data_IF_167841848858
#
_entry.id   IF_167841848858
#
_cell.length_a   1.000
_cell.length_b   1.000
_cell.length_c   1.000
_cell.angle_alpha   90.00
_cell.angle_beta   90.00
_cell.angle_gamma   90.00
#
_symmetry.space_group_name_H-M   'P 1'
#
loop_
_entity.id
_entity.type
_entity.pdbx_description
1 polymer ?
#
# COMPACT_ATOMS: atom_id res chain seq x y z
N UNK A 1 -46.17 25.38 -2.39
CA UNK A 1 -45.67 25.32 -0.97
C UNK A 1 -44.65 24.23 -0.88
N UNK A 2 -43.32 25.31 -0.69
CA UNK A 2 -41.91 24.96 -0.89
C UNK A 2 -41.60 24.83 0.57
N UNK A 3 -40.76 23.85 1.17
CA UNK A 3 -39.50 23.58 1.90
C UNK A 3 -39.37 22.19 2.26
N UNK A 4 -38.31 21.99 0.95
CA UNK A 4 -36.77 21.81 1.54
C UNK A 4 -36.35 21.11 2.43
N UNK A 5 -35.50 20.29 1.97
CA UNK A 5 -33.69 19.86 3.58
C UNK A 5 -34.44 19.22 4.56
N UNK A 6 -33.41 18.02 4.68
CA UNK A 6 -32.10 18.18 4.73
C UNK A 6 -31.75 16.27 4.96
N UNK A 7 -31.49 15.44 3.94
CA UNK A 7 -30.66 14.47 3.80
C UNK A 7 -29.77 14.48 3.09
N UNK A 8 -28.54 15.52 3.76
CA UNK A 8 -27.32 15.60 2.99
C UNK A 8 -27.01 13.98 3.63
N UNK A 9 -26.77 13.26 2.51
CA UNK A 9 -25.53 12.50 3.32
C UNK A 9 -24.20 13.58 2.91
N UNK A 10 -23.78 13.70 4.19
CA UNK A 10 -22.92 14.14 4.26
C UNK A 10 -21.97 12.65 4.06
N UNK A 11 -21.23 12.71 2.75
CA UNK A 11 -20.45 12.22 2.41
C UNK A 11 -18.81 12.56 3.59
N UNK A 12 -19.22 11.60 4.88
CA UNK A 12 -17.94 12.16 5.76
C UNK A 12 -17.36 11.25 5.08
N UNK A 13 -15.97 11.72 4.60
CA UNK A 13 -14.29 10.53 4.40
C UNK A 13 -14.59 9.79 5.79
N UNK A 14 -14.91 8.65 5.71
CA UNK A 14 -14.86 7.55 6.45
C UNK A 14 -13.33 7.22 6.25
N UNK A 15 -12.16 8.26 7.31
CA UNK A 15 -10.87 7.35 7.79
C UNK A 15 -11.29 6.40 8.48
N UNK A 16 -10.59 5.69 8.02
CA UNK A 16 -10.30 4.06 8.77
C UNK A 16 -9.42 4.08 9.73
N UNK A 17 -8.43 4.30 9.93
CA UNK A 17 -7.57 5.00 10.52
C UNK A 17 -8.18 6.08 11.69
N UNK A 18 -8.61 6.80 11.17
CA UNK A 18 -8.71 7.80 12.29
C UNK A 18 -8.54 9.42 11.59
N UNK A 19 -9.24 10.28 11.46
CA UNK A 19 -8.50 11.66 11.15
C UNK A 19 -7.26 12.11 10.89
N UNK A 20 -6.93 11.66 12.34
CA UNK A 20 -5.44 12.14 12.60
C UNK A 20 -4.35 11.60 11.94
N UNK A 21 -4.74 9.75 11.76
CA UNK A 21 -3.52 9.35 10.11
C UNK A 21 -4.21 9.62 9.33
N UNK A 22 -4.87 10.28 8.40
CA UNK A 22 -4.91 10.61 7.13
C UNK A 22 -3.74 11.90 7.06
N UNK A 23 -3.79 12.63 8.16
CA UNK A 23 -2.40 13.46 8.18
C UNK A 23 -1.13 12.89 7.74
N UNK A 24 -1.13 11.74 8.41
CA UNK A 24 -0.08 10.98 8.47
C UNK A 24 0.27 10.67 6.64
N UNK A 25 -1.17 9.79 6.14
CA UNK A 25 -0.98 9.32 4.56
C UNK A 25 -0.97 10.54 3.97
N UNK A 26 -1.18 11.38 4.41
CA UNK A 26 -1.24 12.58 3.32
C UNK A 26 0.49 12.85 2.80
N UNK A 27 1.04 12.89 4.07
CA UNK A 27 2.65 13.21 4.23
C UNK A 27 3.14 12.27 3.51
N UNK A 28 3.10 11.26 4.08
CA UNK A 28 3.51 9.74 3.42
C UNK A 28 2.98 9.62 2.25
N UNK A 29 2.00 9.88 1.35
CA UNK A 29 1.83 9.78 -0.12
C UNK A 29 2.29 10.86 -0.39
N UNK A 30 2.97 11.75 0.14
CA UNK A 30 2.93 13.17 -0.59
C UNK A 30 4.83 13.22 -0.85
N UNK A 31 5.07 12.17 -0.09
CA UNK A 31 6.19 11.98 -0.11
C UNK A 31 7.89 12.58 0.55
N UNK A 32 6.88 13.57 2.10
CA UNK A 32 7.56 13.83 3.25
C UNK A 32 7.69 12.79 4.45
N UNK A 33 8.70 12.45 4.03
CA UNK A 33 8.73 11.20 4.89
C UNK A 33 9.04 11.69 6.31
N UNK A 34 9.56 12.73 6.71
CA UNK A 34 10.62 13.38 7.91
C UNK A 34 9.11 13.80 8.53
N UNK A 35 8.45 14.48 7.88
CA UNK A 35 6.97 15.23 8.44
C UNK A 35 6.08 14.03 9.00
N UNK A 36 5.95 13.00 8.22
CA UNK A 36 4.84 11.61 8.12
C UNK A 36 5.54 11.25 9.73
N UNK A 37 6.97 10.98 9.56
CA UNK A 37 7.25 10.16 11.27
C UNK A 37 7.42 11.32 12.56
N UNK A 38 7.21 12.51 12.70
CA UNK A 38 6.48 13.58 13.27
C UNK A 38 5.50 14.26 13.35
N UNK A 39 4.92 13.70 13.00
CA UNK A 39 3.25 13.35 13.03
C UNK A 39 2.94 12.36 13.89
N UNK A 40 3.43 10.87 13.56
CA UNK A 40 3.35 9.69 14.19
C UNK A 40 4.06 10.03 15.60
N UNK A 41 5.28 10.77 15.84
CA UNK A 41 5.72 10.52 17.05
C UNK A 41 5.01 11.31 17.70
N UNK A 42 4.05 12.45 17.18
CA UNK A 42 3.67 13.56 18.09
C UNK A 42 2.58 12.52 18.67
N UNK A 43 1.89 11.85 18.05
CA UNK A 43 0.27 11.61 18.51
C UNK A 43 0.85 10.27 19.24
N UNK A 44 1.70 9.53 19.21
CA UNK A 44 2.05 8.32 20.39
C UNK A 44 2.25 8.81 21.22
N UNK A 45 3.35 10.00 22.02
CA UNK A 45 3.27 11.00 22.93
C UNK A 45 2.23 11.31 23.38
N UNK A 46 1.32 11.36 22.83
CA UNK A 46 -0.07 12.65 23.33
C UNK A 46 -1.35 10.94 23.39
N UNK A 47 -1.21 9.91 23.11
CA UNK A 47 -2.30 9.34 22.81
C UNK A 47 -1.55 7.74 22.74
N UNK A 48 -1.73 7.22 24.21
CA UNK A 48 -1.33 5.66 24.25
C UNK A 48 -0.94 4.94 22.96
N UNK A 49 0.28 4.13 23.42
CA UNK A 49 0.88 3.54 22.08
C UNK A 49 0.09 2.45 21.52
N UNK A 50 -1.05 2.89 20.92
CA UNK A 50 -2.17 1.55 19.52
C UNK A 50 -1.88 1.25 18.50
N UNK A 51 -2.29 0.05 18.43
CA UNK A 51 -1.77 -1.09 17.67
C UNK A 51 -1.75 -0.24 15.67
N UNK A 52 -2.63 1.02 15.73
CA UNK A 52 -2.83 1.94 14.65
C UNK A 52 -1.26 2.91 14.56
N UNK A 53 -1.12 3.23 15.71
CA UNK A 53 -0.22 4.13 15.97
C UNK A 53 1.25 3.12 15.72
N UNK A 54 1.20 2.41 15.88
CA UNK A 54 2.40 1.18 15.52
C UNK A 54 2.54 0.92 14.03
N UNK A 55 1.35 0.46 14.01
CA UNK A 55 1.34 -0.11 11.86
C UNK A 55 1.28 1.62 11.11
N UNK A 56 1.38 2.55 11.30
CA UNK A 56 1.68 4.11 10.86
C UNK A 56 3.40 4.44 10.72
N UNK A 57 4.00 3.97 11.71
CA UNK A 57 4.96 3.93 12.04
C UNK A 57 5.98 2.55 11.44
N UNK A 58 5.19 1.78 11.24
CA UNK A 58 5.89 0.59 10.44
C UNK A 58 6.22 1.38 9.13
N UNK A 59 4.96 1.74 8.50
CA UNK A 59 4.33 2.06 7.11
C UNK A 59 5.37 3.19 6.90
N UNK A 60 5.79 4.09 7.34
CA UNK A 60 7.05 5.22 7.63
C UNK A 60 7.82 4.50 7.10
N UNK A 61 8.78 3.60 8.33
CA UNK A 61 9.73 2.57 8.23
C UNK A 61 9.99 2.00 6.39
N UNK A 62 8.64 1.22 6.32
CA UNK A 62 8.15 1.31 5.40
C UNK A 62 9.00 1.66 4.08
N UNK A 63 8.47 3.07 3.80
CA UNK A 63 8.58 3.79 2.62
C UNK A 63 10.09 4.23 3.01
N UNK A 64 10.65 4.36 3.74
CA UNK A 64 12.34 4.48 4.14
C UNK A 64 12.91 3.54 3.21
N UNK A 65 12.19 2.08 3.98
CA UNK A 65 12.90 1.22 3.23
C UNK A 65 13.18 1.06 1.40
N UNK A 66 11.76 1.43 0.97
CA UNK A 66 11.66 1.50 0.08
C UNK A 66 12.33 2.73 -1.18
N UNK A 67 12.69 3.73 -0.29
CA UNK A 67 13.42 4.76 -0.56
C UNK A 67 14.97 4.50 -0.81
N UNK A 68 15.20 3.64 -0.64
CA UNK A 68 16.54 3.38 -0.96
C UNK A 68 17.68 2.95 0.24
N UNK A 69 16.47 2.67 1.14
CA UNK A 69 17.72 1.99 2.55
C UNK A 69 16.94 0.56 2.90
N UNK A 70 17.15 -0.32 1.94
CA UNK A 70 16.76 -1.80 1.81
C UNK A 70 17.15 -2.33 2.91
N UNK A 71 19.09 -2.33 2.98
CA UNK A 71 19.89 -2.79 4.19
C UNK A 71 20.21 -1.45 4.91
N UNK A 72 19.41 -0.75 5.67
CA UNK A 72 19.72 -0.20 6.22
C UNK A 72 19.19 -1.00 7.86
N UNK A 73 19.92 -1.00 8.90
CA UNK A 73 19.38 -1.41 9.47
C UNK A 73 18.91 -1.11 10.94
N UNK A 74 18.88 0.06 10.85
CA UNK A 74 17.89 0.66 11.74
C UNK A 74 16.64 1.30 11.30
N UNK A 75 16.10 1.56 9.99
CA UNK A 75 14.89 1.19 9.06
C UNK A 75 13.75 -0.36 9.22
N UNK A 76 15.19 -1.04 8.86
CA UNK A 76 14.46 -2.54 9.34
C UNK A 76 13.99 -3.01 10.63
N UNK A 77 14.99 -2.63 11.58
CA UNK A 77 14.40 -2.79 13.18
C UNK A 77 13.82 -1.83 13.59
N UNK A 78 13.61 -0.42 12.78
CA UNK A 78 12.24 0.18 13.33
C UNK A 78 10.88 -0.47 12.77
N UNK A 79 10.69 -1.12 11.35
CA UNK A 79 9.76 -1.82 10.93
C UNK A 79 9.61 -2.95 11.27
N UNK A 80 10.36 -3.56 12.23
CA UNK A 80 10.26 -5.18 12.79
C UNK A 80 9.43 -5.27 14.13
N UNK A 81 9.78 -3.58 14.67
CA UNK A 81 9.79 -3.55 16.02
C UNK A 81 8.18 -3.01 16.26
N UNK A 82 7.85 -2.09 15.22
CA UNK A 82 6.61 -1.34 14.89
C UNK A 82 5.25 -2.83 14.86
N UNK A 83 6.23 -3.00 13.64
CA UNK A 83 5.28 -4.28 13.00
C UNK A 83 4.69 -5.55 14.39
N UNK A 84 5.64 -6.12 15.07
CA UNK A 84 5.51 -6.84 16.60
C UNK A 84 4.62 -5.79 17.64
N UNK A 85 5.18 -5.18 17.84
CA UNK A 85 4.07 -3.86 18.82
C UNK A 85 2.52 -3.71 18.34
N UNK A 86 2.09 -3.05 17.05
CA UNK A 86 0.81 -3.30 16.75
C UNK A 86 -0.04 -4.53 16.82
N UNK A 87 0.78 -5.92 16.19
CA UNK A 87 0.17 -6.95 16.62
C UNK A 87 -0.15 -7.62 17.87
N UNK A 88 1.19 -6.97 18.42
CA UNK A 88 0.30 -7.53 20.36
C UNK A 88 -0.67 -6.60 20.47
N UNK A 89 -0.57 -5.33 20.15
CA UNK A 89 -1.74 -4.14 20.86
C UNK A 89 -2.94 -4.71 20.23
N UNK A 90 -3.32 -4.99 18.93
CA UNK A 90 -4.00 -5.73 18.53
C UNK A 90 -5.40 -6.57 18.81
N UNK A 91 -4.37 -7.02 20.11
CA UNK A 91 -5.12 -8.63 21.08
C UNK A 91 -5.47 -7.61 22.15
N UNK A 92 -5.76 -6.10 22.42
CA UNK A 92 -6.75 -5.70 23.41
C UNK A 92 -8.05 -5.46 23.02
N UNK A 93 -8.28 -5.12 24.09
CA UNK A 93 -10.24 -5.53 24.03
C UNK A 93 -10.22 -4.07 23.74
N UNK A 94 -11.21 -3.45 23.25
CA UNK A 94 -12.26 -2.52 22.49
C UNK A 94 -11.74 -1.42 21.39
N UNK A 95 -11.16 -2.34 20.07
CA UNK A 95 -10.82 -2.51 18.82
C UNK A 95 -12.10 -2.96 18.42
N UNK A 96 -12.87 -2.07 17.53
CA UNK A 96 -13.99 -2.94 16.91
C UNK A 96 -13.80 -4.39 15.82
N UNK A 97 -14.33 -5.13 16.01
CA UNK A 97 -13.92 -6.71 15.19
C UNK A 97 -13.47 -6.55 13.28
N UNK A 98 -13.68 -5.79 13.27
CA UNK A 98 -13.64 -5.83 11.76
C UNK A 98 -12.39 -5.00 11.52
N UNK A 99 -12.25 -3.67 12.35
CA UNK A 99 -11.27 -3.11 12.41
C UNK A 99 -10.20 -4.25 12.91
N UNK A 100 -9.73 -4.50 13.61
CA UNK A 100 -8.94 -5.51 14.25
C UNK A 100 -8.81 -6.50 13.19
N UNK A 101 -9.49 -7.27 12.34
CA UNK A 101 -9.27 -8.35 11.34
C UNK A 101 -8.33 -7.67 10.32
N UNK A 102 -8.69 -6.48 10.20
CA UNK A 102 -8.70 -5.47 8.99
C UNK A 102 -6.92 -5.15 9.32
N UNK A 103 -6.62 -4.70 10.48
CA UNK A 103 -5.23 -4.35 11.07
C UNK A 103 -4.11 -5.71 10.97
N UNK A 104 -5.20 -6.36 11.57
CA UNK A 104 -4.74 -8.22 11.28
C UNK A 104 -3.51 -8.61 10.25
N UNK A 105 -4.48 -8.42 9.34
CA UNK A 105 -4.07 -8.54 7.68
C UNK A 105 -3.14 -7.65 7.42
N UNK A 106 -3.18 -6.29 7.37
CA UNK A 106 -2.37 -5.30 7.19
C UNK A 106 -0.73 -5.44 7.92
N UNK A 107 -1.12 -6.22 8.83
CA UNK A 107 0.62 -6.22 9.63
C UNK A 107 1.25 -7.55 9.10
N UNK A 108 0.33 -8.65 8.53
CA UNK A 108 0.81 -10.00 8.30
C UNK A 108 1.38 -9.79 6.59
N UNK A 109 0.91 -8.32 5.90
CA UNK A 109 0.92 -8.31 4.46
C UNK A 109 2.32 -7.76 4.34
N UNK A 110 2.41 -6.69 5.55
CA UNK A 110 3.29 -5.58 5.60
C UNK A 110 4.83 -6.73 5.60
N UNK A 111 4.51 -7.45 7.23
CA UNK A 111 5.82 -8.54 7.58
C UNK A 111 6.24 -9.29 6.41
N UNK A 112 5.38 -9.71 5.69
CA UNK A 112 5.28 -10.66 4.81
C UNK A 112 6.16 -10.23 3.49
N UNK A 113 5.62 -9.22 3.33
CA UNK A 113 6.42 -8.32 2.27
C UNK A 113 7.80 -8.31 2.60
N UNK A 114 7.86 -7.83 3.53
CA UNK A 114 9.50 -7.41 3.88
C UNK A 114 10.34 -8.69 4.24
N UNK A 115 9.97 -10.02 4.60
CA UNK A 115 10.64 -10.67 4.85
C UNK A 115 10.96 -11.59 2.94
N UNK A 116 9.63 -11.11 2.18
CA UNK A 116 10.52 -11.38 1.05
C UNK A 116 11.94 -10.51 0.26
N UNK A 117 11.55 -8.95 0.82
CA UNK A 117 12.60 -8.36 0.67
C UNK A 117 13.99 -8.58 0.90
N UNK A 118 14.03 -9.68 2.23
CA UNK A 118 14.99 -10.10 2.91
C UNK A 118 15.57 -11.42 2.55
N UNK A 119 15.23 -12.16 1.29
CA UNK A 119 15.07 -13.29 1.10
C UNK A 119 14.97 -14.45 2.49
N UNK A 120 13.51 -14.33 3.41
CA UNK A 120 13.49 -14.90 4.24
C UNK A 120 12.24 -15.63 3.77
N UNK A 121 12.14 -16.35 2.70
CA UNK A 121 11.19 -17.60 2.51
C UNK A 121 10.18 -17.91 3.30
N UNK A 122 11.19 -18.67 4.45
CA UNK A 122 9.95 -19.82 5.24
C UNK A 122 9.26 -18.34 6.36
N UNK A 123 10.02 -17.79 6.84
CA UNK A 123 9.28 -16.90 7.50
C UNK A 123 7.73 -16.23 7.12
N UNK A 124 8.06 -15.21 5.49
CA UNK A 124 7.40 -14.90 4.38
C UNK A 124 6.18 -15.97 4.30
N UNK A 125 6.47 -17.50 4.27
CA UNK A 125 5.28 -18.25 3.56
C UNK A 125 4.42 -18.62 4.92
N UNK A 126 5.14 -17.93 6.45
CA UNK A 126 4.24 -18.60 7.35
C UNK A 126 3.51 -18.07 7.65
N UNK A 127 3.77 -16.22 7.66
CA UNK A 127 3.18 -14.91 7.79
C UNK A 127 2.36 -14.91 6.44
N UNK A 128 2.44 -15.33 5.40
CA UNK A 128 1.20 -15.18 4.37
C UNK A 128 0.07 -16.16 4.76
N UNK A 129 0.42 -17.20 4.85
CA UNK A 129 -1.12 -18.23 5.55
C UNK A 129 -1.49 -18.05 6.66
N UNK A 130 -1.20 -17.16 7.25
CA UNK A 130 -1.97 -16.76 8.57
C UNK A 130 -2.53 -15.32 8.13
N UNK A 131 -1.75 -14.61 7.20
CA UNK A 131 -3.06 -13.39 6.31
C UNK A 131 -3.80 -14.24 5.22
N UNK A 132 -3.63 -15.15 4.33
CA UNK A 132 -4.83 -15.70 3.78
C UNK A 132 -6.07 -16.33 4.62
N UNK A 133 -5.47 -17.17 5.47
CA UNK A 133 -6.44 -17.30 6.83
C UNK A 133 -7.38 -16.48 7.30
N UNK A 134 -6.80 -15.16 7.44
CA UNK A 134 -7.81 -13.79 7.99
C UNK A 134 -8.45 -13.53 7.04
N UNK A 135 -7.90 -12.99 6.02
CA UNK A 135 -8.59 -12.62 4.55
C UNK A 135 -9.61 -13.27 4.80
N UNK A 136 -9.90 -14.65 4.41
CA UNK A 136 -10.95 -15.69 4.08
C UNK A 136 -11.91 -15.57 5.33
N UNK A 137 -11.62 -15.09 6.60
CA UNK A 137 -12.69 -14.74 7.96
C UNK A 137 -13.33 -13.54 7.55
N UNK A 138 -12.53 -12.55 6.59
CA UNK A 138 -13.32 -11.33 6.22
C UNK A 138 -14.35 -11.44 4.47
N UNK A 139 -14.18 -12.61 3.87
CA UNK A 139 -15.34 -12.85 3.09
C UNK A 139 -16.85 -13.19 3.21
N UNK A 140 -17.29 -12.10 2.36
CA UNK A 140 -19.05 -11.86 2.50
C UNK A 140 -19.17 -10.82 3.31
N UNK A 141 -18.29 -9.67 3.65
CA UNK A 141 -18.27 -8.80 5.14
C UNK A 141 -17.60 -7.09 4.07
N UNK A 142 -17.69 -7.20 2.75
CA UNK A 142 -16.80 -6.39 1.81
C UNK A 142 -18.00 -5.34 1.38
N UNK A 143 -18.76 -5.52 1.57
CA UNK A 143 -19.89 -4.70 1.18
C UNK A 143 -20.89 -4.23 2.97
N UNK A 144 -20.34 -4.65 3.84
CA UNK A 144 -20.37 -4.07 5.25
C UNK A 144 -19.59 -3.69 5.72
N UNK A 145 -18.21 -3.79 5.30
CA UNK A 145 -17.22 -3.37 5.48
C UNK A 145 -16.15 -2.79 4.16
N UNK A 146 -16.39 -1.54 4.15
CA UNK A 146 -15.26 -1.36 2.81
C UNK A 146 -13.66 -1.67 2.65
N UNK A 147 -13.13 -1.53 3.75
CA UNK A 147 -11.12 -1.85 3.78
C UNK A 147 -11.61 -3.76 3.08
N UNK A 148 -12.18 -4.00 3.49
CA UNK A 148 -12.08 -5.57 2.80
C UNK A 148 -12.42 -5.79 1.70
N UNK A 149 -12.88 -4.66 0.47
CA UNK A 149 -12.72 -4.55 -0.66
C UNK A 149 -10.87 -4.96 -1.12
N UNK A 150 -10.03 -4.29 -0.19
CA UNK A 150 -9.04 -3.92 -0.48
C UNK A 150 -7.87 -5.40 -0.27
N UNK A 151 -8.41 -5.95 0.73
CA UNK A 151 -7.83 -7.17 1.14
C UNK A 151 -8.03 -8.42 0.50
N UNK A 152 -9.36 -9.06 0.00
CA UNK A 152 -9.94 -9.46 -1.21
C UNK A 152 -10.08 -9.26 -2.08
N UNK A 153 -9.66 -7.78 -2.34
CA UNK A 153 -9.36 -8.02 -4.00
C UNK A 153 -8.06 -8.21 -4.40
N UNK A 154 -6.95 -8.32 -3.38
CA UNK A 154 -5.47 -8.59 -3.85
C UNK A 154 -5.40 -10.16 -3.46
N UNK A 155 -6.21 -10.63 -2.84
CA UNK A 155 -5.98 -12.32 -2.55
C UNK A 155 -6.71 -12.80 -3.84
N UNK A 156 -7.89 -12.33 -3.93
CA UNK A 156 -8.57 -13.28 -5.30
C UNK A 156 -7.49 -13.14 -6.51
N UNK A 157 -7.22 -11.57 -6.76
CA UNK A 157 -6.41 -11.68 -8.22
C UNK A 157 -5.05 -12.51 -8.00
N UNK A 158 -4.32 -12.58 -6.72
CA UNK A 158 -3.18 -13.07 -6.38
C UNK A 158 -3.28 -14.55 -6.55
N UNK A 159 -4.34 -14.96 -5.77
CA UNK A 159 -4.49 -16.92 -5.60
C UNK A 159 -4.75 -17.12 -6.86
N UNK A 160 -5.40 -16.53 -7.78
CA UNK A 160 -5.60 -16.73 -9.05
C UNK A 160 -5.06 -17.07 -9.83
N UNK A 161 -3.87 -15.75 -10.05
CA UNK A 161 -2.15 -15.74 -10.64
C UNK A 161 -1.43 -16.56 -10.24
N UNK A 162 -1.36 -16.84 -9.10
CA UNK A 162 -0.47 -18.29 -8.56
C UNK A 162 -0.73 -19.73 -9.01
N UNK A 163 -2.23 -19.95 -8.76
CA UNK A 163 -2.40 -21.18 -9.42
C UNK A 163 -2.54 -21.17 -11.16
N UNK A 164 -2.37 -20.25 -11.49
CA UNK A 164 -2.05 -19.76 -13.25
C UNK A 164 -0.54 -20.25 -13.28
N UNK A 165 0.00 -19.36 -13.13
CA UNK A 165 2.27 -19.30 -13.07
C UNK A 165 2.56 -20.49 -12.45
N UNK A 166 2.44 -20.83 -11.30
CA UNK A 166 3.00 -21.97 -10.46
C UNK A 166 2.44 -23.26 -10.10
N UNK A 167 2.21 -24.11 -11.72
CA UNK A 167 1.44 -25.35 -11.19
C UNK A 167 2.03 -26.26 -10.29
N UNK A 168 3.56 -26.53 -9.88
CA UNK A 168 4.16 -26.76 -8.93
C UNK A 168 3.25 -26.96 -7.43
N UNK A 169 2.56 -25.71 -7.15
CA UNK A 169 2.15 -24.86 -6.03
C UNK A 169 0.80 -25.44 -6.20
N UNK A 170 0.17 -25.92 -7.30
CA UNK A 170 -1.53 -26.06 -6.70
C UNK A 170 -1.97 -27.19 -6.30
N UNK A 171 -0.99 -27.94 -5.68
CA UNK A 171 -1.98 -28.96 -4.59
C UNK A 171 -1.90 -28.68 -3.12
N UNK A 172 -0.59 -27.58 -3.29
CA UNK A 172 -0.38 -26.68 -1.63
C UNK A 172 -1.78 -25.47 -1.67
N UNK A 173 -2.28 -24.84 -3.22
CA UNK A 173 -3.04 -23.91 -2.99
C UNK A 173 -4.41 -24.32 -3.07
N UNK A 174 -4.53 -25.48 -3.24
CA UNK A 174 -6.20 -26.56 -3.24
C UNK A 174 -6.67 -26.32 -1.81
N UNK A 175 -5.85 -26.08 -1.05
CA UNK A 175 -6.72 -25.80 0.45
C UNK A 175 -7.07 -24.45 1.29
N UNK A 176 -7.02 -23.72 0.19
CA UNK A 176 -7.41 -22.44 0.27
C UNK A 176 -8.32 -21.87 -0.34
N UNK A 177 -9.37 -21.04 -0.15
CA UNK A 177 -10.52 -20.59 -0.73
C UNK A 177 -9.95 -20.38 -2.61
N UNK A 178 -10.62 -20.46 -3.54
CA UNK A 178 -10.46 -20.33 -5.00
C UNK A 178 -10.03 -18.83 -5.24
N UNK A 179 -9.38 -18.30 -6.17
CA UNK A 179 -9.14 -17.12 -6.97
C UNK A 179 -9.65 -17.16 -7.91
N UNK A 180 -9.78 -15.50 -7.89
CA UNK A 180 -10.98 -14.91 -9.63
C UNK A 180 -10.43 -13.53 -9.56
N UNK A 181 -9.55 -13.66 -10.69
CA UNK A 181 -8.64 -12.49 -11.17
C UNK A 181 -9.86 -11.20 -11.49
N UNK A 182 -10.84 -11.77 -12.29
CA UNK A 182 -11.62 -10.50 -12.32
C UNK A 182 -12.52 -9.74 -11.50
N UNK A 183 -12.85 -10.78 -10.22
CA UNK A 183 -13.40 -10.44 -9.19
C UNK A 183 -12.40 -9.67 -8.51
N UNK A 184 -11.03 -9.90 -8.16
CA UNK A 184 -10.36 -9.21 -7.67
C UNK A 184 -10.06 -7.74 -7.86
N UNK A 185 -9.70 -7.99 -9.61
CA UNK A 185 -9.56 -6.27 -10.13
C UNK A 185 -10.85 -5.43 -9.85
N UNK A 186 -11.67 -6.04 -10.10
CA UNK A 186 -13.07 -5.66 -9.65
C UNK A 186 -13.15 -4.71 -8.05
N UNK A 187 -12.86 -5.44 -7.12
CA UNK A 187 -13.01 -5.37 -6.22
C UNK A 187 -11.98 -3.97 -5.33
N UNK A 188 -10.64 -4.29 -6.25
CA UNK A 188 -9.44 -3.19 -6.30
C UNK A 188 -10.24 -1.61 -7.18
N UNK A 189 -10.47 -2.03 -7.94
CA UNK A 189 -11.55 -1.02 -9.02
C UNK A 189 -12.26 -0.20 -8.14
N UNK A 190 -13.27 -0.54 -7.07
CA UNK A 190 -13.96 -0.02 -6.86
C UNK A 190 -13.63 0.85 -5.67
N UNK A 191 -12.11 0.75 -4.93
CA UNK A 191 -11.63 1.57 -4.03
C UNK A 191 -10.83 2.62 -4.37
N UNK A 192 -10.60 2.84 -5.93
CA UNK A 192 -9.63 3.78 -6.89
C UNK A 192 -10.60 5.32 -6.60
N UNK A 193 -11.78 5.00 -6.67
CA UNK A 193 -12.46 6.78 -5.88
C UNK A 193 -13.10 6.61 -4.70
N UNK A 194 -12.55 5.42 -3.53
CA UNK A 194 -13.00 5.38 -2.11
C UNK A 194 -12.29 6.80 -1.63
N UNK A 195 -13.68 7.17 -0.62
CA UNK A 195 -13.21 8.65 0.35
C UNK A 195 -11.96 8.40 1.26
N UNK A 196 -11.75 7.53 1.75
CA UNK A 196 -10.70 7.21 2.65
C UNK A 196 -9.05 6.84 1.93
N UNK A 197 -8.28 8.02 2.17
CA UNK A 197 -6.77 8.15 1.55
C UNK A 197 -5.86 6.34 1.49
N UNK A 198 -6.29 5.85 2.21
CA UNK A 198 -5.58 4.85 2.38
C UNK A 198 -6.04 3.95 1.13
N UNK A 199 -7.13 3.49 1.22
CA UNK A 199 -8.02 2.59 0.37
C UNK A 199 -7.95 3.28 -0.92
N UNK A 200 -8.06 4.24 -1.39
CA UNK A 200 -7.70 4.28 -2.04
C UNK A 200 -6.55 4.82 -3.09
N UNK A 201 -4.80 5.45 -2.52
CA UNK A 201 -4.06 4.88 -3.09
C UNK A 201 -3.23 3.61 -3.18
N UNK A 202 -3.45 2.60 -1.91
CA UNK A 202 -3.41 1.48 -2.11
C UNK A 202 -3.95 0.68 -3.22
N UNK A 203 -5.28 0.70 -3.65
CA UNK A 203 -6.01 0.31 -4.64
C UNK A 203 -5.29 1.11 -5.83
N UNK A 204 -5.01 2.07 -6.25
CA UNK A 204 -4.52 2.39 -7.64
C UNK A 204 -3.00 1.81 -7.90
N UNK A 205 -2.28 1.63 -6.38
CA UNK A 205 -0.74 1.38 -6.53
C UNK A 205 -0.76 0.16 -6.99
N UNK A 206 -1.76 -0.50 -6.42
CA UNK A 206 -1.93 -2.07 -6.46
C UNK A 206 -2.57 -2.64 -8.03
N UNK A 207 -3.21 -1.93 -8.28
CA UNK A 207 -3.49 -2.23 -9.91
C UNK A 207 -2.71 -1.29 -11.40
N UNK A 208 -1.77 -0.43 -10.61
CA UNK A 208 -0.92 -0.41 -11.23
C UNK A 208 0.19 -0.90 -11.46
N UNK A 209 0.67 -1.42 -10.33
CA UNK A 209 1.35 -2.69 -10.36
C UNK A 209 1.01 -4.20 -10.89
N UNK A 210 -0.22 -4.56 -10.89
CA UNK A 210 -0.16 -5.91 -11.29
C UNK A 210 -1.07 -5.41 -12.87
N UNK A 211 -1.22 -4.33 -13.63
CA UNK A 211 -1.25 -3.90 -14.93
C UNK A 211 0.37 -4.33 -15.56
N UNK A 212 1.48 -3.61 -14.98
CA UNK A 212 2.59 -3.22 -15.42
C UNK A 212 3.59 -4.34 -15.08
N UNK A 213 3.27 -5.03 -14.44
CA UNK A 213 4.38 -6.33 -13.60
C UNK A 213 3.81 -7.52 -14.09
N UNK A 214 2.53 -7.82 -14.23
CA UNK A 214 2.04 -9.18 -14.04
C UNK A 214 0.83 -9.04 -15.76
N UNK A 215 0.11 -8.10 -15.51
CA UNK A 215 -0.57 -8.33 -17.04
C UNK A 215 -0.03 -7.87 -18.37
N UNK A 216 0.95 -7.24 -18.09
CA UNK A 216 1.66 -5.96 -18.99
C UNK A 216 0.83 -5.51 -20.39
N UNK A 217 -0.48 -4.92 -19.56
CA UNK A 217 -1.58 -3.90 -20.12
C UNK A 217 -0.97 -2.56 -19.60
N UNK A 218 0.10 -2.23 -20.24
CA UNK A 218 0.50 -0.99 -19.98
C UNK A 218 -0.58 0.16 -20.13
N UNK A 219 -1.61 0.45 -20.60
CA UNK A 219 -2.09 1.10 -21.00
C UNK A 219 -3.32 1.29 -19.93
N UNK A 220 -3.70 -0.08 -19.52
CA UNK A 220 -4.37 0.26 -18.17
C UNK A 220 -3.63 1.24 -17.20
N UNK A 221 -2.08 0.28 -16.75
CA UNK A 221 -1.00 0.55 -16.13
C UNK A 221 -1.02 2.07 -15.91
N UNK A 222 -1.31 3.05 -16.92
CA UNK A 222 -0.70 4.20 -16.75
C UNK A 222 -1.75 5.28 -16.19
N UNK A 223 -3.62 4.53 -16.58
CA UNK A 223 -4.31 5.23 -16.27
C UNK A 223 -4.48 5.29 -14.23
N UNK A 224 -3.47 4.17 -13.69
CA UNK A 224 -3.77 4.24 -12.12
C UNK A 224 -2.41 4.73 -11.99
N UNK A 225 -1.48 4.88 -12.70
CA UNK A 225 -0.49 5.74 -11.84
C UNK A 225 -0.49 6.98 -12.47
N UNK A 226 -0.96 7.85 -13.60
CA UNK A 226 -1.57 8.88 -13.69
C UNK A 226 -2.36 9.55 -12.51
N UNK A 227 -3.83 8.60 -12.00
CA UNK A 227 -4.34 9.00 -10.59
C UNK A 227 -3.49 9.40 -9.49
N UNK A 228 -2.67 8.43 -9.38
CA UNK A 228 -1.44 8.26 -8.28
C UNK A 228 -0.50 10.03 -8.55
N UNK A 229 -0.01 9.87 -9.49
CA UNK A 229 0.54 10.86 -9.89
C UNK A 229 0.26 12.61 -9.52
N UNK A 230 -1.17 12.72 -10.01
CA UNK A 230 -2.22 13.52 -10.12
C UNK A 230 -2.71 14.32 -8.60
N UNK A 231 -2.80 12.83 -8.22
CA UNK A 231 -3.32 13.40 -6.14
C UNK A 231 -2.21 13.31 -5.89
N UNK A 232 -0.90 12.76 -6.06
CA UNK A 232 0.43 12.92 -5.29
C UNK A 232 1.38 13.00 -6.02
N UNK A 233 1.49 14.48 -6.54
CA UNK A 233 2.93 14.88 -7.41
C UNK A 233 4.03 14.95 -6.83
N UNK A 234 4.36 15.00 -5.25
CA UNK A 234 5.68 14.92 -5.20
C UNK A 234 6.05 13.43 -4.50
N UNK A 235 5.32 12.32 -5.11
CA UNK A 235 5.51 10.99 -4.68
C UNK A 235 6.51 10.25 -6.21
N UNK A 236 7.82 10.14 -5.53
CA UNK A 236 9.11 9.55 -6.27
C UNK A 236 8.58 8.35 -6.56
N UNK A 237 7.96 7.17 -5.78
CA UNK A 237 7.80 6.11 -6.14
C UNK A 237 7.10 6.20 -7.34
N UNK A 238 5.69 6.83 -7.29
CA UNK A 238 5.13 6.84 -8.35
C UNK A 238 5.15 7.56 -9.59
N UNK A 239 5.90 8.80 -9.70
CA UNK A 239 6.32 9.16 -10.67
C UNK A 239 7.59 7.55 -11.35
N UNK A 240 8.25 7.47 -10.86
CA UNK A 240 9.49 6.21 -10.68
C UNK A 240 8.46 5.75 -11.83
N UNK A 241 7.12 4.95 -11.09
CA UNK A 241 6.74 3.71 -12.12
C UNK A 241 5.66 4.27 -13.32
N UNK A 242 5.42 5.39 -12.93
CA UNK A 242 4.76 6.25 -14.50
C UNK A 242 5.81 6.62 -15.58
N UNK A 243 7.20 7.17 -15.28
CA UNK A 243 8.19 6.78 -15.97
C UNK A 243 8.16 5.67 -16.85
N UNK A 244 8.48 4.00 -16.06
CA UNK A 244 8.88 3.07 -16.37
C UNK A 244 8.08 2.53 -17.56
N UNK A 245 6.27 2.63 -17.21
CA UNK A 245 5.32 2.82 -18.05
C UNK A 245 5.22 3.30 -19.13
N UNK A 246 5.47 4.61 -19.13
CA UNK A 246 6.07 5.55 -20.28
C UNK A 246 6.56 5.26 -21.58
N UNK A 247 7.80 4.37 -20.63
CA UNK A 247 9.06 3.98 -21.40
C UNK A 247 8.62 2.98 -21.97
N UNK A 248 7.80 1.65 -21.47
CA UNK A 248 7.20 0.61 -21.89
C UNK A 248 6.00 1.18 -23.50
N UNK A 249 5.73 2.39 -23.08
CA UNK A 249 4.87 2.38 -24.15
C UNK A 249 5.27 3.39 -25.38
N UNK A 250 6.91 3.38 -25.42
CA UNK A 250 7.05 4.11 -26.28
C UNK A 250 6.94 6.07 -26.57
N UNK A 251 6.35 6.29 -25.56
CA UNK A 251 5.74 7.72 -25.67
C UNK A 251 6.72 9.41 -25.61
N UNK A 252 6.20 9.85 -26.50
CA UNK A 252 7.09 11.13 -26.65
C UNK A 252 6.75 11.44 -25.24
N UNK A 253 6.07 11.95 -24.23
CA UNK A 253 6.58 12.61 -23.07
C UNK A 253 7.62 11.92 -22.07
N UNK A 254 8.44 11.17 -22.48
CA UNK A 254 9.16 10.35 -21.43
C UNK A 254 10.46 10.71 -21.03
N UNK A 255 11.09 11.73 -21.90
CA UNK A 255 12.28 12.75 -21.47
C UNK A 255 12.34 13.83 -21.41
N UNK A 256 10.77 14.17 -20.76
CA UNK A 256 10.40 15.17 -20.30
C UNK A 256 9.99 14.82 -18.78
N UNK A 257 9.40 13.82 -18.69
CA UNK A 257 9.35 13.36 -17.36
C UNK A 257 10.51 12.85 -17.12
N UNK A 258 11.66 12.42 -17.59
CA UNK A 258 12.51 11.56 -16.85
C UNK A 258 13.56 13.07 -16.25
N UNK A 259 13.50 14.23 -16.86
CA UNK A 259 13.75 15.54 -16.50
C UNK A 259 13.26 16.13 -15.21
N UNK A 260 11.79 16.05 -15.40
CA UNK A 260 11.44 16.65 -13.82
C UNK A 260 11.47 15.59 -12.96
N UNK A 261 11.18 14.10 -12.89
CA UNK A 261 11.77 13.41 -12.16
C UNK A 261 13.21 13.53 -11.10
N UNK A 262 14.25 13.32 -12.42
CA UNK A 262 15.57 14.01 -11.80
C UNK A 262 16.02 15.25 -11.14
N UNK A 263 15.01 16.34 -11.50
CA UNK A 263 15.04 17.52 -10.66
C UNK A 263 13.98 17.32 -9.44
N UNK A 264 12.92 16.34 -9.25
CA UNK A 264 12.43 16.36 -7.63
C UNK A 264 12.85 15.89 -7.33
N UNK A 265 13.98 14.72 -7.48
CA UNK A 265 14.72 14.03 -6.28
C UNK A 265 16.13 14.73 -5.96
N UNK A 266 16.63 16.06 -6.50
CA UNK A 266 17.73 16.55 -6.55
C UNK A 266 17.31 17.41 -5.63
N UNK A 267 15.96 17.98 -5.68
CA UNK A 267 15.56 18.90 -4.64
C UNK A 267 14.58 18.43 -3.61
N UNK A 268 14.71 17.31 -3.23
CA UNK A 268 13.80 16.78 -2.18
C UNK A 268 14.85 16.98 -1.10
N UNK A 269 14.32 17.65 -0.10
CA UNK A 269 14.83 17.43 1.24
C UNK A 269 14.70 16.49 2.38
N UNK A 270 13.82 15.57 1.92
CA UNK A 270 13.64 14.28 3.17
C UNK A 270 14.73 12.83 2.39
N UNK A 271 15.33 13.26 1.16
CA UNK A 271 16.28 12.23 0.67
C UNK A 271 17.56 12.60 1.52
N UNK A 272 18.29 11.40 1.59
CA UNK A 272 19.94 11.48 1.63
C UNK A 272 20.56 11.56 0.45
N UNK A 273 21.78 11.51 0.19
CA UNK A 273 22.66 11.17 -1.22
C UNK A 273 22.61 10.13 -1.41
N UNK A 274 22.67 8.64 -0.80
CA UNK A 274 22.28 7.64 -1.05
C UNK A 274 21.08 7.34 -1.67
N UNK A 275 20.06 8.02 -1.08
CA UNK A 275 18.29 7.94 -1.68
C UNK A 275 18.18 8.27 -2.47
N UNK A 276 18.85 9.96 -2.80
CA UNK A 276 18.46 10.65 -4.26
C UNK A 276 19.43 9.43 -5.30
N UNK A 277 20.83 8.89 -4.60
CA UNK A 277 21.58 8.04 -5.94
C UNK A 277 20.71 6.95 -6.53
N UNK A 278 19.82 6.07 -5.46
CA UNK A 278 19.13 5.01 -5.88
C UNK A 278 18.14 5.48 -6.72
N UNK A 279 17.39 6.56 -6.30
CA UNK A 279 16.40 6.85 -7.64
C UNK A 279 16.85 7.54 -8.69
N UNK A 280 18.36 8.13 -8.73
CA UNK A 280 18.64 8.05 -9.99
C UNK A 280 19.03 7.30 -10.73
N UNK A 281 19.85 5.78 -9.82
CA UNK A 281 19.85 4.71 -10.50
C UNK A 281 18.87 3.58 -10.95
N UNK A 282 17.26 3.96 -10.19
CA UNK A 282 16.41 3.40 -10.86
C UNK A 282 15.36 4.09 -11.93
N UNK A 283 16.22 4.68 -12.28
CA UNK A 283 15.50 5.78 -13.56
C UNK A 283 16.08 5.65 -14.73
N UNK A 284 17.88 5.08 -14.45
CA UNK A 284 18.52 4.15 -15.27
C UNK A 284 18.39 2.86 -16.01
N UNK A 285 17.34 1.83 -15.34
CA UNK A 285 17.65 1.03 -14.94
C UNK A 285 16.36 0.27 -16.20
N UNK A 286 16.68 -0.85 -16.48
CA UNK A 286 15.56 -1.28 -17.72
C UNK A 286 14.66 -2.35 -17.22
N UNK A 287 15.16 -2.36 -15.74
CA UNK A 287 13.83 -3.33 -14.82
C UNK A 287 13.45 -2.27 -13.96
#
# INVERSE_FOLDING_TARGET
MTICLVFSNVIRSQSYFGTEADLVFNSLYGFNLSQSDSIVRANRASMQDTAVWNLLSANVAWMEILAGNMESPVWNAQFEKNIKASKRNLKENGIDEDDRLFYYIIVHAFKTRHELLNDNYINAANDLNTCVDQISESFGREDEYEPFYLTSGLYYYFMAKAHQDYLLMRPYLMFYPDGDMKKGLDYLGRLTTSSDIFLRNESNYFLMRIYYDLEKDFERALRYANNLVVKNPQNLIYRLYLIKILRALESDQLTDMEAIFASAVNSNVDLNSEQKKHFLEQLNSDE
#
